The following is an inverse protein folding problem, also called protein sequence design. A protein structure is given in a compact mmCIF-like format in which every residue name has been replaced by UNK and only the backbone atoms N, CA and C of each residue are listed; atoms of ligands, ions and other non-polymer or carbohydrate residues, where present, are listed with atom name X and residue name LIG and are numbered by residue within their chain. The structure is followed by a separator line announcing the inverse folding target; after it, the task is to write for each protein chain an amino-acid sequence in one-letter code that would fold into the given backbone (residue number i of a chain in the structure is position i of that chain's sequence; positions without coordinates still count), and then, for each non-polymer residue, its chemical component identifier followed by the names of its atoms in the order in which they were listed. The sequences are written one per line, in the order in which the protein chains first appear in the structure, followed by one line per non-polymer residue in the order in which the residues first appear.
data_IF_195730020970
#
_entry.id   IF_195730020970
#
_cell.length_a   1.000
_cell.length_b   1.000
_cell.length_c   1.000
_cell.angle_alpha   90.00
_cell.angle_beta   90.00
_cell.angle_gamma   90.00
#
_symmetry.space_group_name_H-M   'P 1'
#
loop_
_entity.id
_entity.type
_entity.pdbx_description
1 polymer ?
#
# COMPACT_ATOMS: atom_id res chain seq x y z
N UNK A 1 -13.87 -9.98 -2.97
CA UNK A 1 -13.92 -11.35 -4.19
C UNK A 1 -13.54 -12.90 -3.36
N UNK A 2 -14.18 -14.06 -3.58
CA UNK A 2 -13.69 -14.78 -2.40
C UNK A 2 -13.29 -15.02 -1.07
N UNK A 3 -12.43 -14.96 -0.44
CA UNK A 3 -11.77 -14.04 0.61
C UNK A 3 -11.35 -12.73 0.67
N UNK A 4 -11.10 -12.38 -0.47
CA UNK A 4 -10.46 -11.22 -0.50
C UNK A 4 -11.10 -9.67 -0.34
N UNK A 5 -10.76 -8.86 0.11
CA UNK A 5 -11.66 -7.82 0.89
C UNK A 5 -11.06 -5.99 0.71
N UNK A 6 -11.72 -5.62 0.30
CA UNK A 6 -11.23 -4.36 -0.05
C UNK A 6 -12.42 -3.18 0.52
N UNK A 7 -12.66 -2.38 1.79
CA UNK A 7 -13.39 -1.84 1.82
C UNK A 7 -12.87 -0.36 2.48
N UNK A 8 -14.13 0.72 2.67
CA UNK A 8 -14.14 1.94 3.40
C UNK A 8 -15.32 2.00 4.19
N UNK A 9 -14.66 2.79 5.55
CA UNK A 9 -15.38 3.33 6.62
C UNK A 9 -14.82 4.88 7.11
N UNK A 10 -16.83 5.10 7.26
CA UNK A 10 -16.33 6.53 7.72
C UNK A 10 -15.46 6.74 8.58
N UNK A 11 -14.09 7.81 8.92
CA UNK A 11 -13.47 8.27 9.74
C UNK A 11 -12.64 9.33 9.96
N UNK A 12 -12.60 10.35 10.92
CA UNK A 12 -12.33 11.35 11.02
C UNK A 12 -10.51 11.54 10.77
N UNK A 13 -10.13 11.45 9.77
CA UNK A 13 -8.68 11.28 9.45
C UNK A 13 -8.30 10.42 8.09
N UNK A 14 -7.41 9.67 8.01
CA UNK A 14 -7.11 8.51 7.04
C UNK A 14 -6.30 7.16 8.04
N UNK A 15 -7.02 6.05 8.09
CA UNK A 15 -6.88 4.90 8.68
C UNK A 15 -6.45 3.71 7.53
N UNK A 16 -5.35 3.24 7.91
CA UNK A 16 -4.85 1.77 6.60
C UNK A 16 -4.65 0.98 7.78
N UNK A 17 -5.78 -0.05 7.41
CA UNK A 17 -5.33 -1.62 7.57
C UNK A 17 -5.42 -2.68 6.75
N UNK A 18 -4.07 -3.22 7.11
CA UNK A 18 -3.82 -4.45 5.99
C UNK A 18 -3.24 -5.25 6.27
N UNK A 19 -3.66 -6.58 5.24
CA UNK A 19 -3.41 -8.14 6.22
C UNK A 19 -3.29 -9.01 4.93
N UNK A 20 -2.11 -9.42 4.83
CA UNK A 20 -1.46 -10.27 3.81
C UNK A 20 -1.40 -11.68 4.19
N UNK A 21 -1.64 -12.53 3.45
CA UNK A 21 -1.91 -13.87 3.62
C UNK A 21 -0.80 -14.58 2.68
N UNK A 22 0.72 -14.99 3.46
CA UNK A 22 1.03 -15.87 2.40
C UNK A 22 1.31 -17.07 3.25
N UNK A 23 1.32 -18.57 2.52
CA UNK A 23 1.82 -19.75 2.86
C UNK A 23 3.49 -19.72 2.49
N UNK A 24 3.99 -19.00 3.54
CA UNK A 24 5.49 -18.73 3.16
C UNK A 24 5.85 -19.02 4.51
N UNK A 25 7.40 -19.76 5.22
CA UNK A 25 7.75 -19.27 6.37
C UNK A 25 8.40 -18.19 6.33
N UNK A 26 8.84 -17.24 5.40
CA UNK A 26 10.25 -16.17 5.99
C UNK A 26 8.30 -15.00 6.16
N UNK A 27 7.31 -15.20 5.71
CA UNK A 27 6.25 -14.30 5.67
C UNK A 27 4.76 -14.88 6.96
N UNK A 28 5.44 -14.98 8.29
CA UNK A 28 4.75 -15.58 9.30
C UNK A 28 3.01 -14.85 9.65
N UNK A 29 2.41 -15.45 10.09
CA UNK A 29 0.82 -14.65 10.42
C UNK A 29 1.02 -13.79 11.54
N UNK A 30 2.33 -13.92 12.39
CA UNK A 30 2.60 -12.93 13.20
C UNK A 30 2.89 -11.44 12.52
N UNK A 31 3.31 -11.43 11.17
CA UNK A 31 3.75 -10.25 10.79
C UNK A 31 2.95 -9.74 9.93
N UNK A 32 1.74 -10.58 9.73
CA UNK A 32 0.63 -10.24 8.30
C UNK A 32 0.15 -9.39 8.48
N UNK A 33 -0.14 -8.46 9.83
CA UNK A 33 -1.13 -7.22 9.56
C UNK A 33 -0.56 -5.74 9.88
N UNK A 34 -0.73 -4.58 8.91
CA UNK A 34 -0.46 -3.46 9.85
C UNK A 34 -1.26 -2.85 9.73
N UNK A 35 -1.61 -1.48 10.79
CA UNK A 35 -2.55 -1.04 11.23
C UNK A 35 -1.79 0.08 11.53
N UNK A 36 -2.22 1.80 10.36
CA UNK A 36 -1.69 2.90 11.01
C UNK A 36 -2.69 4.07 10.64
N UNK A 37 -3.15 4.96 11.79
CA UNK A 37 -3.34 6.38 11.38
C UNK A 37 -2.23 7.20 10.36
N UNK A 38 -2.96 7.58 9.84
CA UNK A 38 -1.89 8.01 8.80
C UNK A 38 -1.67 9.71 9.09
N UNK A 39 0.12 9.36 9.29
CA UNK A 39 0.47 11.36 8.96
C UNK A 39 1.58 10.79 8.05
N UNK A 40 2.15 12.25 7.68
CA UNK A 40 3.34 12.29 6.95
C UNK A 40 4.28 11.50 7.69
N UNK A 41 4.63 12.03 8.78
CA UNK A 41 5.88 11.37 9.16
C UNK A 41 5.98 10.24 9.71
N UNK A 42 4.62 9.29 9.95
CA UNK A 42 4.62 8.20 10.15
C UNK A 42 4.72 6.85 8.43
N UNK A 43 3.95 7.91 7.60
CA UNK A 43 4.26 7.52 6.41
C UNK A 43 5.83 7.11 5.57
N UNK A 44 5.85 8.49 6.01
CA UNK A 44 8.04 8.61 5.96
C UNK A 44 9.19 7.65 6.64
N UNK A 45 8.86 7.09 8.05
CA UNK A 45 9.14 6.24 8.56
C UNK A 45 9.01 5.26 8.87
N UNK A 46 7.69 4.64 8.49
CA UNK A 46 7.24 3.15 8.50
C UNK A 46 6.74 2.48 7.37
N UNK A 47 6.38 3.06 6.77
CA UNK A 47 6.27 2.73 5.16
C UNK A 47 6.69 2.94 4.37
N UNK A 48 7.62 4.14 3.61
CA UNK A 48 8.05 4.78 2.51
C UNK A 48 9.29 3.66 1.92
N UNK A 49 9.56 3.04 3.08
CA UNK A 49 10.98 2.84 3.00
C UNK A 49 10.52 0.69 2.29
N UNK A 50 9.45 0.57 2.48
CA UNK A 50 9.23 -0.95 2.15
C UNK A 50 9.10 -0.81 0.80
N UNK A 51 10.26 -2.13 0.55
CA UNK A 51 10.82 -2.66 -0.38
C UNK A 51 9.66 -3.56 -1.44
N UNK A 52 9.12 -3.98 -2.70
CA UNK A 52 8.75 -4.73 -3.73
C UNK A 52 9.47 -6.64 -3.35
N UNK A 53 8.68 -7.21 -3.84
CA UNK A 53 9.24 -8.51 -3.51
C UNK A 53 8.25 -8.90 -4.31
N UNK A 54 8.83 -10.58 -4.86
CA UNK A 54 9.17 -11.55 -5.72
C UNK A 54 9.62 -12.88 -5.32
N UNK A 55 9.19 -13.96 -5.21
CA UNK A 55 9.58 -15.61 -5.59
C UNK A 55 10.82 -15.53 -6.45
N UNK A 56 11.78 -16.23 -6.35
CA UNK A 56 12.71 -16.24 -7.32
C UNK A 56 12.29 -17.49 -8.53
N UNK A 57 10.99 -18.28 -8.12
CA UNK A 57 10.43 -19.01 -9.52
C UNK A 57 10.15 -18.28 -10.67
N UNK A 58 8.75 -17.43 -9.83
CA UNK A 58 8.53 -16.09 -10.37
C UNK A 58 9.23 -15.57 -11.26
N UNK A 59 10.05 -14.83 -10.91
CA UNK A 59 11.21 -13.94 -11.44
C UNK A 59 11.61 -14.23 -12.61
N UNK A 60 12.14 -15.80 -12.71
CA UNK A 60 12.72 -16.68 -14.06
C UNK A 60 11.40 -16.41 -14.60
N UNK A 61 10.61 -17.05 -14.91
CA UNK A 61 8.99 -17.04 -15.38
C UNK A 61 8.73 -15.64 -16.14
N UNK A 62 8.96 -14.88 -15.46
CA UNK A 62 8.46 -13.56 -15.51
C UNK A 62 9.72 -12.57 -16.70
N UNK A 63 10.99 -13.28 -16.70
CA UNK A 63 12.32 -12.70 -17.19
C UNK A 63 11.90 -13.38 -19.16
N UNK A 64 11.24 -14.34 -19.06
CA UNK A 64 10.85 -15.39 -20.41
C UNK A 64 9.79 -14.35 -21.06
N UNK A 65 8.87 -13.96 -20.03
CA UNK A 65 7.58 -13.36 -20.99
C UNK A 65 8.07 -11.59 -20.94
N UNK A 66 8.97 -11.36 -21.01
CA UNK A 66 9.84 -9.86 -21.01
C UNK A 66 9.16 -8.81 -19.43
N UNK A 67 8.75 -9.63 -18.91
CA UNK A 67 8.60 -9.05 -17.31
C UNK A 67 9.33 -8.81 -16.34
N UNK A 68 9.38 -7.77 -15.29
CA UNK A 68 10.63 -7.45 -14.78
C UNK A 68 12.36 -7.78 -15.06
N UNK A 69 12.49 -7.38 -16.13
CA UNK A 69 13.49 -7.38 -17.26
C UNK A 69 14.93 -6.67 -15.68
N UNK A 70 14.25 -5.75 -15.31
CA UNK A 70 15.24 -4.73 -14.35
C UNK A 70 15.08 -5.19 -13.13
N UNK A 71 14.47 -6.21 -12.81
CA UNK A 71 14.44 -6.71 -11.42
C UNK A 71 16.44 -7.30 -10.72
N UNK A 72 16.42 -7.05 -9.55
CA UNK A 72 17.29 -7.30 -9.05
C UNK A 72 17.39 -7.84 -7.35
N UNK A 73 18.19 -8.43 -6.93
CA UNK A 73 18.39 -7.79 -5.41
C UNK A 73 18.41 -6.13 -4.68
N UNK A 74 18.81 -5.80 -5.40
CA UNK A 74 19.23 -4.33 -5.74
C UNK A 74 18.18 -3.33 -5.13
N UNK A 75 16.88 -3.83 -6.07
CA UNK A 75 15.33 -3.14 -5.95
C UNK A 75 14.34 -3.86 -5.71
N UNK A 76 14.51 -5.41 -5.62
CA UNK A 76 13.37 -6.23 -4.80
C UNK A 76 13.77 -7.04 -3.68
N UNK A 77 13.19 -7.51 -2.88
CA UNK A 77 13.21 -8.40 -1.92
C UNK A 77 12.91 -9.61 -2.36
N UNK A 78 13.89 -10.92 -2.46
CA UNK A 78 13.96 -12.30 -3.58
C UNK A 78 13.60 -13.14 -2.51
N UNK A 79 12.30 -13.85 -2.24
CA UNK A 79 12.66 -15.27 -1.69
C UNK A 79 12.67 -16.50 -2.47
N UNK A 80 13.22 -18.15 -1.86
CA UNK A 80 13.69 -18.94 -2.24
C UNK A 80 11.58 -19.43 -1.77
N UNK A 81 12.06 -20.77 -1.54
CA UNK A 81 10.52 -21.65 -0.74
C UNK A 81 10.31 -21.54 0.95
N UNK A 82 11.89 -20.80 1.03
CA UNK A 82 11.70 -21.27 2.68
C UNK A 82 12.37 -20.03 3.21
N UNK A 83 12.94 -18.92 2.79
CA UNK A 83 14.09 -17.96 3.07
C UNK A 83 14.18 -16.93 2.26
N UNK A 84 14.42 -15.29 3.00
CA UNK A 84 14.59 -14.41 1.94
C UNK A 84 16.09 -14.12 1.36
N UNK A 85 16.63 -14.24 0.19
CA UNK A 85 18.11 -13.82 -0.48
C UNK A 85 18.55 -13.19 -0.28
N UNK A 86 18.25 -11.98 0.14
CA UNK A 86 18.63 -10.42 0.03
C UNK A 86 20.08 -10.82 1.71
N UNK A 87 21.25 -10.53 0.99
CA UNK A 87 22.37 -10.42 2.28
C UNK A 87 21.68 -9.96 3.07
N UNK A 88 21.82 -8.18 2.95
CA UNK A 88 21.33 -7.58 3.81
C UNK A 88 19.63 -7.91 4.94
N UNK A 89 19.20 -8.84 4.20
CA UNK A 89 18.16 -9.19 5.00
C UNK A 89 17.13 -8.23 4.93
N UNK A 90 16.04 -7.54 5.48
CA UNK A 90 14.73 -7.12 5.53
C UNK A 90 14.93 -5.43 6.28
N UNK A 91 14.59 -4.65 5.72
CA UNK A 91 14.79 -3.19 6.40
C UNK A 91 13.33 -3.45 7.80
N UNK A 92 12.34 -4.07 7.92
CA UNK A 92 11.32 -4.29 8.74
C UNK A 92 10.93 -5.81 8.46
N UNK A 93 10.61 -5.97 10.18
CA UNK A 93 10.28 -7.57 10.60
C UNK A 93 9.24 -7.88 9.47
N UNK A 94 7.75 -6.77 9.18
CA UNK A 94 7.19 -6.79 8.40
C UNK A 94 7.04 -6.75 7.09
N UNK A 95 8.03 -6.26 6.56
CA UNK A 95 8.58 -5.49 5.49
C UNK A 95 7.34 -5.93 4.42
N UNK A 96 6.83 -7.22 3.73
CA UNK A 96 5.93 -7.13 3.15
C UNK A 96 4.57 -6.56 3.51
N UNK A 97 3.98 -6.94 4.44
CA UNK A 97 2.69 -6.06 4.86
C UNK A 97 2.90 -4.80 4.50
N UNK A 98 4.23 -4.01 4.98
CA UNK A 98 4.13 -2.82 4.94
C UNK A 98 4.39 -2.12 3.36
N UNK A 99 4.91 -3.07 2.38
CA UNK A 99 5.27 -2.85 1.37
C UNK A 99 3.69 -2.87 0.33
N UNK A 100 2.42 -3.76 0.76
CA UNK A 100 1.27 -3.80 0.60
C UNK A 100 0.49 -2.54 1.19
N UNK A 101 0.96 -2.14 1.93
CA UNK A 101 0.15 -1.00 2.50
C UNK A 101 0.26 0.17 1.71
N UNK A 102 1.73 0.34 1.61
CA UNK A 102 2.27 1.22 -0.02
C UNK A 102 1.82 1.47 -1.02
N UNK A 103 1.81 -0.19 -1.24
CA UNK A 103 1.02 -0.70 -2.68
C UNK A 103 -0.50 0.81 -2.49
N UNK A 104 -1.19 -0.02 -1.25
CA UNK A 104 -2.89 0.24 -1.23
C UNK A 104 -2.77 1.75 -1.28
N UNK A 105 -1.85 2.44 -0.74
CA UNK A 105 -1.91 4.02 -0.40
C UNK A 105 -1.53 4.69 -2.05
N UNK A 106 -0.82 4.40 -2.99
CA UNK A 106 -0.70 4.51 -4.29
C UNK A 106 -1.98 4.42 -5.17
N UNK A 107 -2.29 3.12 -4.93
CA UNK A 107 -3.99 2.73 -5.88
C UNK A 107 -5.02 3.52 -5.02
N UNK A 108 -4.95 4.09 -3.74
CA UNK A 108 -6.43 4.54 -2.99
C UNK A 108 -6.48 6.09 -4.12
N UNK A 109 -4.71 6.86 -3.93
CA UNK A 109 -4.53 7.74 -4.74
C UNK A 109 -5.23 8.14 -6.25
N UNK A 110 -5.45 7.20 -6.74
CA UNK A 110 -6.39 6.98 -7.96
C UNK A 110 -7.49 7.63 -7.89
N UNK A 111 -8.36 8.10 -6.71
CA UNK A 111 -9.67 8.90 -6.26
C UNK A 111 -9.33 10.51 -6.54
N UNK A 112 -8.05 10.65 -6.78
CA UNK A 112 -7.63 12.07 -7.61
C UNK A 112 -7.48 13.15 -6.25
N UNK A 113 -7.88 12.58 -4.83
CA UNK A 113 -7.86 13.69 -3.43
C UNK A 113 -7.11 12.16 -2.72
N UNK A 114 -6.76 13.35 -1.35
CA UNK A 114 -6.65 12.90 -0.27
C UNK A 114 -7.81 12.25 0.22
N UNK A 115 -8.12 10.82 0.72
CA UNK A 115 -9.02 9.70 1.62
C UNK A 115 -9.37 10.66 2.82
N UNK A 116 -10.39 10.93 3.54
CA UNK A 116 -10.84 10.84 4.75
C UNK A 116 -11.42 9.79 4.90
N UNK A 117 -11.05 8.74 5.64
CA UNK A 117 -11.47 7.16 5.84
C UNK A 117 -10.99 6.13 6.58
N UNK A 118 -11.37 5.30 6.98
CA UNK A 118 -10.95 4.22 7.36
C UNK A 118 -10.68 3.01 6.00
N UNK A 119 -9.71 2.73 5.62
CA UNK A 119 -9.43 1.58 4.31
C UNK A 119 -9.05 0.34 5.39
N UNK A 120 -10.00 -0.92 4.89
CA UNK A 120 -9.20 -2.05 5.34
C UNK A 120 -9.21 -3.03 4.16
N UNK A 121 -7.73 -3.51 4.46
CA UNK A 121 -7.90 -4.30 3.08
C UNK A 121 -7.10 -6.02 3.68
N UNK A 122 -7.74 -6.94 3.46
CA UNK A 122 -7.55 -8.39 3.47
C UNK A 122 -7.29 -9.06 2.24
N UNK A 123 -6.13 -9.37 1.74
CA UNK A 123 -5.39 -10.34 0.65
C UNK A 123 -5.96 -9.28 -0.42
N UNK A 124 -6.41 -7.99 -0.31
CA UNK A 124 -6.05 -6.94 -1.40
C UNK A 124 -4.81 -6.89 -3.04
N UNK A 125 -5.44 -6.78 -3.55
CA UNK A 125 -4.02 -5.94 -4.65
C UNK A 125 -4.10 -4.86 -5.21
N UNK A 126 -3.77 -4.39 -6.53
CA UNK A 126 -4.22 -3.50 -7.57
C UNK A 126 -5.30 -3.49 -7.75
N UNK A 127 -5.67 -4.46 -8.67
CA UNK A 127 -7.04 -5.07 -9.28
C UNK A 127 -8.71 -4.47 -8.19
N UNK A 128 -8.21 -5.06 -6.95
CA UNK A 128 -9.47 -5.07 -5.88
C UNK A 128 -9.49 -3.08 -5.30
N UNK A 129 -8.62 -2.71 -4.96
CA UNK A 129 -7.83 -1.43 -4.89
C UNK A 129 -8.42 -0.83 -6.05
N UNK A 130 -8.38 -1.20 -6.85
CA UNK A 130 -9.18 -0.15 -8.13
C UNK A 130 -10.11 -0.20 -8.28
N UNK A 131 -10.77 -1.17 -7.99
CA UNK A 131 -12.78 -1.75 -8.45
C UNK A 131 -13.28 -1.18 -7.11
N UNK A 132 -12.90 -0.87 -5.71
CA UNK A 132 -13.12 -0.25 -4.77
C UNK A 132 -13.13 1.71 -4.86
N UNK A 133 -12.29 1.91 -5.27
CA UNK A 133 -11.96 3.31 -6.25
C UNK A 133 -12.91 3.39 -6.58
N UNK A 134 -13.11 2.94 -8.00
CA UNK A 134 -14.28 2.87 -8.89
C UNK A 134 -15.24 3.04 -8.36
N UNK A 135 -15.66 1.79 -7.37
CA UNK A 135 -17.03 1.80 -6.82
C UNK A 135 -17.80 2.97 -6.11
N UNK A 136 -16.61 3.05 -5.34
CA UNK A 136 -16.64 5.04 -4.63
C UNK A 136 -16.62 6.21 -4.87
N UNK A 137 -16.18 6.18 -6.26
CA UNK A 137 -16.60 7.45 -7.46
C UNK A 137 -17.63 7.29 -7.98
N UNK A 138 -18.32 6.24 -8.11
CA UNK A 138 -19.67 5.61 -8.70
C UNK A 138 -21.15 6.01 -7.51
N UNK A 139 -20.59 6.27 -6.63
CA UNK A 139 -21.86 6.44 -5.44
C UNK A 139 -20.96 7.97 -4.83
N UNK A 140 -22.23 8.80 -5.51
CA UNK A 140 -21.88 10.17 -4.86
C UNK A 140 -22.37 10.32 -3.72
N UNK A 141 -23.20 9.34 -2.89
CA UNK A 141 -23.94 9.51 -1.83
C UNK A 141 -22.92 9.18 -0.33
N UNK A 142 -21.83 8.06 -1.21
CA UNK A 142 -20.54 7.54 -0.10
C UNK A 142 -19.37 8.79 0.19
N UNK A 143 -19.71 10.04 -0.49
CA UNK A 143 -18.51 11.00 -0.13
C UNK A 143 -18.96 11.81 -0.57
N UNK A 144 -18.02 13.05 0.49
CA UNK A 144 -18.46 14.77 0.15
C UNK A 144 -16.78 14.68 -0.03
N UNK A 145 -16.92 16.54 -0.87
CA UNK A 145 -15.65 16.83 -0.98
C UNK A 145 -15.49 17.98 0.44
N UNK A 146 -14.72 17.99 0.83
CA UNK A 146 -14.09 18.89 1.88
C UNK A 146 -13.13 19.75 1.67
N UNK A 147 -12.55 21.37 1.52
CA UNK A 147 -11.60 21.61 1.59
C UNK A 147 -11.53 22.38 3.35
N UNK A 148 -10.18 22.44 3.32
CA UNK A 148 -10.03 22.94 4.57
C UNK A 148 -8.42 23.99 4.31
N UNK A 149 -8.72 24.67 4.97
CA UNK A 149 -7.19 26.00 4.75
C UNK A 149 -6.11 25.04 5.67
N UNK A 150 -5.12 25.52 4.86
CA UNK A 150 -3.78 24.61 4.68
C UNK A 150 -2.96 24.56 6.05
N UNK A 151 -4.00 25.59 7.38
CA UNK A 151 -3.52 25.31 8.79
C UNK A 151 -3.98 24.36 9.37
N UNK A 152 -5.33 24.10 8.97
CA UNK A 152 -6.43 23.77 9.63
C UNK A 152 -6.80 21.90 9.00
N UNK A 153 -6.15 21.92 7.66
CA UNK A 153 -6.07 20.53 7.00
C UNK A 153 -5.53 19.56 7.67
N UNK A 154 -6.40 17.85 8.23
CA UNK A 154 -5.28 16.97 8.62
C UNK A 154 -4.45 16.65 7.79
N UNK A 155 -3.45 15.87 8.11
CA UNK A 155 -2.21 15.83 7.75
C UNK A 155 -1.85 14.62 6.93
N UNK A 156 -2.85 14.57 5.99
CA UNK A 156 -3.23 13.04 5.45
C UNK A 156 -2.16 12.71 4.53
N UNK A 157 -1.20 13.24 3.87
CA UNK A 157 -0.43 13.11 3.17
C UNK A 157 0.79 14.06 3.16
N UNK A 158 2.18 13.17 2.31
CA UNK A 158 3.00 14.16 2.23
C UNK A 158 2.47 14.94 1.07
N UNK A 159 2.42 16.69 1.26
CA UNK A 159 2.90 17.24 0.30
C UNK A 159 3.77 17.40 -0.63
N UNK A 160 3.53 16.33 -1.45
CA UNK A 160 4.64 16.02 -2.79
C UNK A 160 4.61 17.57 -3.61
N UNK A 161 4.87 18.71 -3.44
CA UNK A 161 4.88 19.46 -4.07
C UNK A 161 4.98 21.02 -3.27
N UNK A 162 5.31 21.94 -3.42
CA UNK A 162 4.81 23.21 -3.10
C UNK A 162 3.81 23.71 -4.15
N UNK A 163 2.57 23.50 -3.10
CA UNK A 163 1.13 24.69 -4.65
C UNK A 163 1.90 26.27 -4.77
N UNK A 164 1.72 26.09 -6.02
CA UNK A 164 1.96 27.26 -6.63
C UNK A 164 0.59 27.79 -6.72
N UNK A 165 0.69 29.24 -6.06
CA UNK A 165 -0.42 30.38 -5.82
C UNK A 165 -1.17 30.14 -7.03
N UNK A 166 -2.13 30.13 -7.45
CA UNK A 166 -2.95 30.49 -8.54
C UNK A 166 -3.75 31.82 -8.03
N UNK A 167 -3.22 33.33 -9.04
CA UNK A 167 -3.48 34.10 -8.76
C UNK A 167 -4.98 34.08 -8.67
#
# INVERSE_FOLDING_TARGET
HGDKLARFEPFDGFRLGFTVKFDHPAIPDTLSRVELDFSTEDYIREISRARTFGFMRDLESMREHNLGLGGSMDNAIVLDEFRVLNEDGLRYADEFVRHKALDAIGDLYLAGHAILGAYEGYKSGHALNNALVRELLADAEAWDIISADADEAPQLMPRYGTALPVL
#
